data_IF_595344772896
#
_entry.id   IF_595344772896
#
_cell.length_a   1.000
_cell.length_b   1.000
_cell.length_c   1.000
_cell.angle_alpha   90.00
_cell.angle_beta   90.00
_cell.angle_gamma   90.00
#
_symmetry.space_group_name_H-M   'P 1'
#
loop_
_entity.id
_entity.type
_entity.pdbx_description
1 polymer ?
#
# COMPACT_ATOMS: atom_id res chain seq x y z
N UNK A 1 8.86 14.78 -15.26
CA UNK A 1 9.74 14.06 -14.72
C UNK A 1 9.93 13.49 -15.99
N UNK A 2 11.14 14.06 -17.07
CA UNK A 2 11.55 13.31 -18.02
C UNK A 2 12.99 12.37 -17.50
N UNK A 3 12.79 11.28 -17.66
CA UNK A 3 14.33 10.19 -17.33
C UNK A 3 14.20 10.40 -19.09
N UNK A 4 14.82 10.99 -19.80
CA UNK A 4 15.42 10.91 -20.89
C UNK A 4 16.80 10.98 -20.45
N UNK A 5 17.46 9.77 -20.52
CA UNK A 5 19.18 9.53 -20.60
C UNK A 5 19.77 9.61 -22.26
N UNK A 6 19.63 11.18 -22.50
CA UNK A 6 19.75 11.37 -23.63
C UNK A 6 21.11 12.36 -23.14
N UNK A 7 22.21 12.01 -23.03
CA UNK A 7 23.33 12.79 -23.22
C UNK A 7 23.36 14.26 -23.45
N UNK A 8 23.29 15.50 -22.38
CA UNK A 8 22.35 16.59 -22.93
C UNK A 8 23.34 17.37 -23.98
N UNK A 9 23.02 17.63 -25.24
CA UNK A 9 24.53 18.75 -26.21
C UNK A 9 24.19 19.57 -25.64
N UNK A 10 23.88 20.17 -24.11
CA UNK A 10 24.27 21.68 -23.61
C UNK A 10 25.22 21.44 -22.57
N UNK A 11 25.56 20.00 -22.57
CA UNK A 11 26.69 19.89 -21.39
C UNK A 11 28.36 19.78 -21.96
N UNK A 12 28.49 19.90 -23.33
CA UNK A 12 29.34 20.04 -24.35
C UNK A 12 30.07 21.36 -24.60
N UNK A 13 28.82 22.16 -23.80
CA UNK A 13 28.81 23.85 -24.09
C UNK A 13 29.00 24.37 -22.68
N UNK A 14 29.06 23.92 -21.34
CA UNK A 14 29.32 24.34 -20.15
C UNK A 14 30.29 24.26 -19.59
N UNK A 15 31.04 24.51 -19.01
CA UNK A 15 32.51 24.62 -18.16
C UNK A 15 31.95 24.07 -16.85
N UNK A 16 31.97 22.93 -16.36
CA UNK A 16 31.56 22.54 -14.69
C UNK A 16 32.19 22.51 -13.83
N UNK A 17 33.58 22.90 -14.52
CA UNK A 17 34.92 22.89 -13.66
C UNK A 17 34.91 24.55 -13.24
N UNK A 18 34.55 25.69 -13.86
CA UNK A 18 34.26 26.82 -14.04
C UNK A 18 33.05 27.41 -13.01
N UNK A 19 31.90 26.71 -13.24
CA UNK A 19 30.95 26.65 -12.22
C UNK A 19 31.25 26.45 -10.90
N UNK A 20 32.35 25.46 -10.90
CA UNK A 20 32.66 25.37 -9.43
C UNK A 20 33.40 26.02 -8.50
N UNK A 21 34.69 27.07 -9.88
CA UNK A 21 36.23 27.11 -9.12
C UNK A 21 36.79 26.64 -9.09
N UNK A 22 36.91 25.44 -9.70
CA UNK A 22 37.84 24.78 -9.43
C UNK A 22 38.93 24.15 -10.77
N UNK A 23 39.98 23.36 -10.66
CA UNK A 23 40.86 23.74 -11.87
C UNK A 23 40.23 21.92 -12.25
N UNK A 24 40.70 21.52 -13.98
CA UNK A 24 40.24 20.65 -14.59
C UNK A 24 40.86 19.09 -13.76
N UNK A 25 41.89 19.20 -13.02
CA UNK A 25 43.05 18.65 -12.62
C UNK A 25 42.73 18.60 -10.89
N UNK A 26 41.54 18.99 -10.59
CA UNK A 26 41.27 19.09 -9.18
C UNK A 26 40.98 17.71 -8.71
N UNK A 27 41.34 17.00 -7.28
CA UNK A 27 40.58 15.84 -6.90
C UNK A 27 39.21 15.70 -6.52
N UNK A 28 38.82 14.74 -6.60
CA UNK A 28 36.93 14.29 -6.48
C UNK A 28 36.87 15.27 -4.88
N UNK A 29 37.62 15.25 -3.63
CA UNK A 29 37.24 15.61 -2.95
C UNK A 29 37.74 17.29 -2.68
N UNK A 30 38.53 17.84 -3.27
CA UNK A 30 38.84 19.19 -3.74
C UNK A 30 37.90 19.56 -4.83
N UNK A 31 37.02 19.28 -5.22
CA UNK A 31 35.79 19.35 -5.83
C UNK A 31 34.45 18.83 -5.38
N UNK A 32 34.36 17.79 -4.09
CA UNK A 32 33.80 18.08 -3.09
C UNK A 32 33.35 19.35 -1.96
N UNK A 33 34.73 19.66 -1.38
CA UNK A 33 34.84 20.68 -0.90
C UNK A 33 34.37 21.60 -1.78
N UNK A 34 34.55 22.49 -2.69
CA UNK A 34 34.08 23.37 -3.28
C UNK A 34 32.65 23.58 -3.57
N UNK A 35 32.55 22.38 -4.01
CA UNK A 35 30.46 21.89 -3.74
C UNK A 35 29.83 22.03 -2.43
N UNK A 36 29.88 21.36 -1.36
CA UNK A 36 30.18 21.85 -0.11
C UNK A 36 30.03 23.35 0.42
N UNK A 37 31.56 24.51 0.46
CA UNK A 37 30.97 25.64 0.30
C UNK A 37 30.17 26.44 -0.63
N UNK A 38 29.73 26.05 -2.18
CA UNK A 38 29.45 26.78 -2.85
C UNK A 38 27.84 26.37 -2.71
N UNK A 39 26.97 25.27 -2.25
CA UNK A 39 26.20 24.95 -1.31
C UNK A 39 25.04 25.62 -0.53
N UNK A 40 26.39 25.50 0.39
CA UNK A 40 25.82 26.81 1.72
C UNK A 40 25.97 27.85 1.88
N UNK A 41 26.75 28.50 1.08
CA UNK A 41 26.50 30.10 0.65
C UNK A 41 25.50 30.42 -0.34
N UNK A 42 24.78 29.16 -1.12
CA UNK A 42 23.63 29.75 -2.11
C UNK A 42 22.20 28.74 -1.99
N UNK A 43 22.34 28.30 -0.80
CA UNK A 43 21.34 27.83 0.05
C UNK A 43 19.91 28.30 -0.13
N UNK A 44 18.70 27.77 -1.02
CA UNK A 44 17.58 28.57 -0.66
C UNK A 44 17.28 28.83 0.68
N UNK A 45 17.60 27.72 1.57
CA UNK A 45 16.82 28.05 2.67
C UNK A 45 17.75 29.61 3.46
N UNK A 46 19.04 30.07 3.42
CA UNK A 46 20.19 30.65 3.68
C UNK A 46 19.70 32.03 3.29
N UNK A 47 19.06 31.77 2.11
CA UNK A 47 19.01 33.37 1.07
C UNK A 47 17.32 32.97 -0.01
N UNK A 48 16.35 33.35 1.20
CA UNK A 48 14.67 33.05 0.76
C UNK A 48 14.61 34.46 -0.12
N UNK A 49 14.42 34.42 -1.81
CA UNK A 49 13.64 35.08 -2.40
C UNK A 49 15.28 35.69 -3.62
N UNK A 50 16.06 35.58 -2.98
CA UNK A 50 17.08 35.70 -4.30
C UNK A 50 17.12 34.68 -4.95
N UNK A 51 16.61 34.94 -6.29
CA UNK A 51 16.56 34.20 -8.04
C UNK A 51 18.19 33.77 -7.87
N UNK A 52 18.90 35.22 -8.39
CA UNK A 52 20.01 34.75 -8.91
C UNK A 52 21.19 33.69 -8.24
N UNK A 53 21.05 33.43 -6.88
CA UNK A 53 21.47 32.05 -5.61
C UNK A 53 20.94 31.10 -6.01
N UNK A 54 19.39 31.38 -6.18
CA UNK A 54 18.75 29.85 -6.52
C UNK A 54 19.36 29.27 -8.01
N UNK A 55 19.45 29.79 -8.90
CA UNK A 55 20.25 29.79 -9.90
C UNK A 55 21.44 28.90 -9.69
N UNK A 56 22.51 30.22 -9.36
CA UNK A 56 23.77 29.52 -9.39
C UNK A 56 24.21 28.07 -8.46
N UNK A 57 23.22 27.75 -7.11
CA UNK A 57 22.85 26.61 -6.45
C UNK A 57 22.23 25.84 -7.58
N UNK A 58 21.50 25.70 -8.82
CA UNK A 58 21.33 24.54 -9.85
C UNK A 58 22.39 24.38 -10.29
N UNK A 59 23.10 25.80 -10.83
CA UNK A 59 24.26 24.84 -11.88
C UNK A 59 25.49 24.11 -10.87
N UNK A 60 25.42 24.97 -9.62
CA UNK A 60 26.69 24.08 -8.59
C UNK A 60 25.87 22.72 -8.78
N UNK A 61 24.66 22.48 -8.42
CA UNK A 61 24.32 21.26 -8.08
C UNK A 61 24.46 20.36 -9.52
N UNK A 62 24.54 21.13 -10.10
CA UNK A 62 24.15 20.11 -12.37
C UNK A 62 25.96 19.42 -12.05
N UNK A 63 27.18 20.82 -12.06
CA UNK A 63 27.97 20.04 -12.15
C UNK A 63 28.40 19.36 -11.34
N UNK A 64 28.00 19.60 -9.61
CA UNK A 64 28.51 18.43 -9.07
C UNK A 64 28.09 16.97 -9.14
N UNK A 65 26.96 16.84 -9.95
CA UNK A 65 26.39 15.23 -10.73
C UNK A 65 27.18 15.11 -11.35
N UNK A 66 27.76 15.47 -12.35
CA UNK A 66 28.63 15.24 -13.62
C UNK A 66 29.80 14.95 -13.16
N UNK A 67 31.12 15.86 -12.61
CA UNK A 67 32.54 15.87 -11.74
C UNK A 67 32.58 15.27 -10.97
N UNK A 68 31.51 15.39 -9.78
CA UNK A 68 31.93 14.79 -8.42
C UNK A 68 31.59 12.73 -8.58
N UNK A 69 31.54 12.25 -10.01
CA UNK A 69 31.29 11.21 -10.19
C UNK A 69 32.61 10.30 -10.80
N UNK A 70 32.77 9.80 -10.76
CA UNK A 70 34.33 9.31 -11.38
C UNK A 70 34.09 9.00 -12.50
N UNK A 71 32.94 8.05 -12.87
CA UNK A 71 32.73 7.57 -14.54
C UNK A 71 31.88 8.40 -15.58
N UNK A 72 31.42 9.64 -14.55
CA UNK A 72 30.48 10.68 -15.13
C UNK A 72 31.13 12.05 -15.77
N UNK A 73 32.72 11.88 -14.62
CA UNK A 73 33.57 12.73 -14.93
C UNK A 73 34.57 12.51 -16.31
N UNK A 74 34.48 10.92 -16.23
CA UNK A 74 35.76 10.57 -17.44
C UNK A 74 34.60 10.77 -18.63
N UNK A 75 33.60 10.35 -18.60
CA UNK A 75 32.82 10.69 -20.25
C UNK A 75 32.46 12.33 -20.19
N UNK A 76 32.16 12.77 -19.25
CA UNK A 76 32.19 14.21 -19.58
C UNK A 76 33.55 15.19 -20.02
N UNK A 77 34.68 14.36 -19.54
CA UNK A 77 36.40 14.93 -19.75
C UNK A 77 36.41 14.44 -21.68
N UNK A 78 36.36 13.00 -22.21
CA UNK A 78 36.02 12.50 -23.21
C UNK A 78 34.78 13.52 -24.47
N UNK A 79 34.40 13.54 -23.57
CA UNK A 79 32.95 14.56 -24.86
C UNK A 79 33.78 15.94 -24.67
N UNK A 80 34.33 16.28 -23.70
CA UNK A 80 34.66 18.02 -24.18
C UNK A 80 36.08 17.97 -24.64
N UNK A 81 36.56 17.14 -24.72
CA UNK A 81 38.21 16.49 -25.48
C UNK A 81 37.51 16.76 -27.27
N UNK A 82 36.49 16.06 -27.59
CA UNK A 82 36.30 15.63 -29.05
C UNK A 82 35.14 16.73 -29.56
N UNK A 83 34.80 17.75 -28.41
CA UNK A 83 34.49 19.67 -29.20
C UNK A 83 35.25 19.97 -28.95
N UNK A 84 35.98 19.97 -28.36
CA UNK A 84 37.33 21.24 -28.09
C UNK A 84 38.22 20.95 -29.38
N UNK A 85 38.52 19.27 -29.81
CA UNK A 85 39.37 19.22 -31.41
C UNK A 85 38.74 19.63 -32.32
N UNK A 86 37.34 19.99 -32.10
CA UNK A 86 36.65 20.45 -33.94
C UNK A 86 36.51 19.40 -34.43
N UNK A 87 35.86 17.96 -34.05
CA UNK A 87 35.71 16.73 -34.50
C UNK A 87 34.08 16.49 -35.22
N UNK A 88 33.31 17.51 -34.72
CA UNK A 88 31.96 17.89 -35.04
C UNK A 88 31.58 18.53 -36.34
N UNK A 89 32.66 18.38 -37.04
CA UNK A 89 32.13 18.71 -38.74
C UNK A 89 31.08 17.65 -39.53
N UNK A 90 29.73 18.21 -39.71
CA UNK A 90 29.27 16.69 -40.14
C UNK A 90 29.56 15.66 -41.18
N UNK A 91 29.02 14.47 -41.68
CA UNK A 91 28.70 13.97 -42.47
C UNK A 91 28.87 12.36 -42.49
N UNK A 92 28.03 11.37 -42.10
CA UNK A 92 28.16 10.23 -42.31
C UNK A 92 28.01 9.91 -43.68
N UNK A 93 29.38 9.23 -44.32
CA UNK A 93 28.76 9.12 -45.69
C UNK A 93 28.06 7.76 -45.75
N UNK A 94 27.63 7.82 -46.79
CA UNK A 94 26.54 7.26 -47.86
C UNK A 94 24.72 7.01 -47.29
N UNK A 95 24.03 7.84 -47.78
CA UNK A 95 22.68 7.27 -48.54
C UNK A 95 22.60 8.42 -49.62
N UNK A 96 22.48 8.36 -50.47
CA UNK A 96 21.92 9.68 -51.81
C UNK A 96 20.42 9.46 -52.06
N UNK A 97 19.38 10.01 -52.43
CA UNK A 97 17.74 9.72 -52.33
C UNK A 97 17.21 11.40 -51.97
N UNK A 98 16.02 11.65 -52.67
CA UNK A 98 15.90 12.92 -52.65
C UNK A 98 14.70 13.69 -51.65
N UNK A 99 14.77 14.70 -51.12
CA UNK A 99 13.84 15.50 -50.59
C UNK A 99 12.37 15.68 -50.83
N UNK A 100 11.86 15.96 -49.52
CA UNK A 100 10.43 15.97 -49.14
C UNK A 100 10.16 16.14 -47.93
N UNK A 101 9.78 17.36 -47.44
CA UNK A 101 9.66 17.75 -45.99
C UNK A 101 8.59 17.59 -45.57
N UNK A 102 8.07 16.86 -44.45
CA UNK A 102 6.68 17.06 -43.17
C UNK A 102 7.52 16.40 -42.22
N UNK A 103 7.28 17.66 -41.33
CA UNK A 103 7.40 17.25 -39.88
C UNK A 103 6.53 16.69 -38.94
N UNK A 104 6.61 15.27 -38.85
CA UNK A 104 5.57 14.66 -37.72
C UNK A 104 6.32 14.72 -36.45
N UNK A 105 5.63 15.65 -35.60
CA UNK A 105 5.65 15.79 -34.27
C UNK A 105 5.41 14.27 -33.73
N UNK A 106 6.75 13.93 -32.89
CA UNK A 106 6.20 12.85 -31.62
C UNK A 106 5.81 13.02 -31.05
N UNK A 107 5.76 14.91 -30.74
CA UNK A 107 5.51 15.05 -29.30
C UNK A 107 3.87 14.64 -29.06
N UNK A 108 2.82 14.29 -29.98
CA UNK A 108 1.69 14.49 -29.64
C UNK A 108 1.08 13.02 -29.53
N UNK A 109 2.06 11.97 -29.44
CA UNK A 109 1.69 10.96 -29.53
C UNK A 109 2.36 9.80 -28.01
N UNK A 110 3.33 11.03 -27.74
CA UNK A 110 3.60 10.68 -25.88
C UNK A 110 3.05 11.24 -24.91
N UNK A 111 1.97 12.17 -25.27
CA UNK A 111 1.22 13.01 -24.15
C UNK A 111 -0.05 11.70 -23.67
N UNK A 112 -0.50 11.09 -24.35
CA UNK A 112 -1.59 10.23 -24.29
C UNK A 112 -1.15 8.78 -23.07
N UNK A 113 0.21 8.33 -22.86
CA UNK A 113 0.25 7.08 -22.20
C UNK A 113 1.38 6.88 -21.36
N UNK A 114 1.14 7.63 -20.23
CA UNK A 114 1.58 8.42 -19.24
C UNK A 114 1.23 7.25 -17.79
N UNK A 115 1.76 6.17 -17.91
CA UNK A 115 1.55 5.50 -16.81
C UNK A 115 2.47 3.94 -16.52
N UNK A 116 3.37 4.10 -15.17
CA UNK A 116 4.40 3.12 -14.89
C UNK A 116 5.51 2.99 -15.80
N UNK A 117 6.78 2.86 -14.75
CA UNK A 117 8.53 2.89 -14.88
C UNK A 117 8.36 1.53 -15.47
N UNK A 118 9.58 1.37 -16.32
CA UNK A 118 10.38 0.97 -17.07
C UNK A 118 11.66 1.53 -17.46
N UNK A 119 13.53 1.18 -17.25
CA UNK A 119 14.41 1.68 -17.24
C UNK A 119 14.78 1.37 -18.81
N UNK A 120 15.25 2.12 -19.18
CA UNK A 120 16.04 1.80 -20.71
C UNK A 120 17.14 1.39 -20.54
N UNK A 121 17.56 1.26 -19.70
CA UNK A 121 18.79 1.09 -19.22
C UNK A 121 18.99 -0.74 -19.61
N UNK A 122 17.99 -1.68 -19.73
CA UNK A 122 17.99 -3.08 -19.96
C UNK A 122 17.64 -3.52 -21.50
N UNK A 123 17.66 -2.78 -22.30
CA UNK A 123 17.73 -2.72 -23.85
C UNK A 123 19.11 -2.48 -24.41
N UNK A 124 19.87 -1.78 -23.61
CA UNK A 124 21.41 -1.57 -24.83
C UNK A 124 22.40 -2.74 -24.64
N UNK A 125 21.79 -3.34 -23.44
CA UNK A 125 22.74 -4.56 -23.25
C UNK A 125 22.80 -6.06 -24.56
N UNK A 126 21.41 -5.70 -24.90
CA UNK A 126 21.16 -7.33 -26.06
C UNK A 126 21.43 -6.93 -27.19
N UNK A 127 21.96 -5.94 -27.63
CA UNK A 127 22.33 -5.51 -29.26
C UNK A 127 23.54 -5.93 -29.43
N UNK A 128 23.97 -6.31 -28.81
CA UNK A 128 25.83 -6.53 -28.99
C UNK A 128 26.30 -7.64 -28.18
N UNK A 129 25.61 -8.69 -27.90
CA UNK A 129 26.02 -10.13 -27.40
C UNK A 129 25.27 -10.93 -27.98
N UNK A 130 25.80 -11.41 -28.94
CA UNK A 130 25.35 -12.31 -29.76
C UNK A 130 25.99 -14.14 -29.05
N UNK A 131 25.35 -14.18 -28.04
CA UNK A 131 25.52 -15.54 -27.20
C UNK A 131 23.55 -15.92 -27.23
N UNK A 132 23.32 -16.94 -27.14
CA UNK A 132 21.82 -17.40 -27.31
C UNK A 132 22.13 -17.26 -25.58
N UNK A 133 21.56 -16.17 -25.02
CA UNK A 133 21.47 -16.26 -23.77
C UNK A 133 19.74 -16.53 -23.49
N UNK A 134 19.79 -18.32 -23.17
CA UNK A 134 18.87 -19.13 -22.61
C UNK A 134 18.34 -17.82 -21.33
N UNK A 135 17.10 -17.01 -22.07
CA UNK A 135 16.45 -16.18 -21.59
C UNK A 135 15.60 -17.17 -19.93
N UNK A 136 16.47 -17.72 -19.34
CA UNK A 136 16.22 -18.13 -17.54
C UNK A 136 14.82 -17.78 -17.45
N UNK A 137 13.76 -17.79 -16.82
CA UNK A 137 12.27 -17.54 -16.13
C UNK A 137 12.90 -16.48 -15.04
N UNK A 138 12.90 -15.26 -15.43
CA UNK A 138 13.70 -14.24 -14.05
C UNK A 138 12.72 -14.39 -12.72
N UNK A 139 13.19 -14.56 -11.13
CA UNK A 139 12.54 -14.68 -10.58
C UNK A 139 11.08 -13.56 -10.58
N UNK A 140 9.71 -14.06 -10.09
CA UNK A 140 8.43 -12.85 -10.10
C UNK A 140 8.19 -13.07 -9.21
N UNK A 141 8.21 -12.27 -8.50
CA UNK A 141 7.62 -12.12 -6.54
C UNK A 141 6.15 -12.65 -7.03
N UNK A 142 5.44 -13.20 -5.62
CA UNK A 142 3.81 -13.99 -6.12
C UNK A 142 3.42 -12.98 -5.91
N UNK A 143 2.01 -13.11 -5.62
CA UNK A 143 0.82 -11.79 -5.50
C UNK A 143 0.58 -11.69 -4.31
N UNK A 144 0.70 -10.80 -4.09
CA UNK A 144 -0.64 -10.02 -2.89
C UNK A 144 -1.69 -11.08 -2.91
N UNK A 145 -2.05 -11.14 -1.34
CA UNK A 145 -3.43 -12.29 -1.34
C UNK A 145 -4.16 -11.13 -0.13
N UNK A 146 -6.02 -11.23 -0.30
CA UNK A 146 -6.61 -10.53 0.74
C UNK A 146 -7.40 -11.53 1.19
N UNK A 147 -7.68 -11.47 2.39
CA UNK A 147 -8.84 -12.49 3.19
C UNK A 147 -9.09 -12.00 4.19
N UNK A 148 -10.73 -12.08 4.74
CA UNK A 148 -11.38 -11.34 5.67
C UNK A 148 -11.04 -12.89 6.83
N UNK A 149 -11.32 -12.33 8.09
CA UNK A 149 -11.04 -12.73 9.34
C UNK A 149 -11.81 -12.20 10.23
N UNK A 150 -12.77 -13.32 10.41
CA UNK A 150 -14.41 -12.22 11.55
C UNK A 150 -13.81 -12.50 12.85
N UNK A 151 -13.43 -12.11 14.33
CA UNK A 151 -13.37 -12.34 15.51
C UNK A 151 -14.31 -11.83 16.56
N UNK A 152 -14.06 -12.20 17.60
CA UNK A 152 -15.49 -11.49 18.38
C UNK A 152 -14.90 -10.48 19.29
N UNK A 153 -15.76 -9.73 19.58
CA UNK A 153 -15.57 -8.34 20.33
C UNK A 153 -14.63 -8.88 21.49
N UNK A 154 -14.83 -9.59 22.16
CA UNK A 154 -13.99 -9.93 23.31
C UNK A 154 -12.31 -10.15 22.31
N UNK A 155 -12.27 -10.85 21.92
CA UNK A 155 -10.85 -11.09 21.40
C UNK A 155 -10.15 -10.05 20.74
N UNK A 156 -11.25 -9.37 19.95
CA UNK A 156 -10.73 -8.22 19.28
C UNK A 156 -9.68 -6.79 20.53
N UNK A 157 -10.39 -6.96 21.49
CA UNK A 157 -9.75 -6.08 22.38
C UNK A 157 -8.54 -6.71 23.24
N UNK A 158 -8.74 -8.04 23.69
CA UNK A 158 -7.41 -8.96 24.29
C UNK A 158 -6.38 -9.08 23.18
N UNK A 159 -6.63 -9.21 21.56
CA UNK A 159 -6.06 -9.94 20.62
C UNK A 159 -6.00 -11.18 20.48
N UNK A 160 -6.09 -11.85 19.87
CA UNK A 160 -5.93 -13.49 19.56
C UNK A 160 -5.21 -13.91 18.52
N UNK A 161 -4.43 -15.37 18.24
CA UNK A 161 -3.84 -15.88 17.37
C UNK A 161 -5.31 -16.71 16.18
N UNK A 162 -5.63 -16.45 15.16
CA UNK A 162 -5.99 -16.81 14.56
C UNK A 162 -5.49 -17.65 13.48
N UNK A 163 -5.93 -19.14 13.30
CA UNK A 163 -5.75 -19.91 11.99
C UNK A 163 -6.52 -19.60 11.10
N UNK A 164 -5.94 -19.03 9.85
CA UNK A 164 -6.25 -18.86 8.45
C UNK A 164 -5.92 -20.01 7.59
N UNK A 165 -7.02 -20.99 7.07
CA UNK A 165 -6.50 -21.11 5.87
C UNK A 165 -6.67 -20.53 4.42
N UNK A 166 -5.60 -20.79 3.72
CA UNK A 166 -5.51 -19.99 2.24
C UNK A 166 -5.66 -20.94 1.08
N UNK A 167 -6.22 -21.14 0.29
CA UNK A 167 -5.99 -21.61 -0.76
C UNK A 167 -5.21 -21.10 -1.94
N UNK A 168 -3.97 -21.40 -2.07
CA UNK A 168 -3.06 -20.85 -3.20
C UNK A 168 -2.92 -21.64 -4.37
N UNK A 169 -2.61 -21.06 -5.64
CA UNK A 169 -1.62 -21.72 -6.58
C UNK A 169 -0.25 -22.29 -6.27
N UNK A 170 0.36 -23.05 -5.94
CA UNK A 170 1.84 -23.38 -5.59
C UNK A 170 2.22 -24.12 -7.03
N UNK A 171 3.83 -24.24 -6.84
CA UNK A 171 3.82 -25.21 -7.94
C UNK A 171 3.66 -26.46 -7.54
N UNK A 172 3.01 -27.63 -8.56
CA UNK A 172 2.66 -28.63 -8.21
C UNK A 172 3.70 -29.47 -7.44
N UNK A 173 3.18 -30.11 -6.40
CA UNK A 173 3.81 -30.79 -5.26
C UNK A 173 4.72 -32.43 -6.28
N UNK A 174 4.07 -32.77 -7.04
CA UNK A 174 4.44 -34.28 -8.40
C UNK A 174 5.72 -33.62 -9.04
N UNK A 175 5.41 -32.42 -9.30
CA UNK A 175 6.58 -32.00 -10.47
C UNK A 175 7.56 -30.86 -10.53
N UNK A 176 7.29 -30.07 -9.42
CA UNK A 176 8.35 -28.91 -8.19
C UNK A 176 7.76 -27.75 -9.66
N UNK A 177 6.86 -27.85 -10.39
CA UNK A 177 6.42 -26.77 -10.92
C UNK A 177 7.04 -26.93 -12.84
N UNK A 178 7.65 -28.12 -12.75
CA UNK A 178 8.01 -28.38 -14.44
C UNK A 178 6.65 -28.83 -15.11
N UNK A 179 5.71 -29.07 -14.68
CA UNK A 179 4.83 -29.68 -15.61
C UNK A 179 4.73 -31.18 -16.24
N UNK A 180 6.08 -31.51 -16.42
CA UNK A 180 6.12 -33.09 -16.56
C UNK A 180 6.02 -34.25 -15.64
N UNK A 181 5.85 -35.29 -16.05
CA UNK A 181 6.32 -36.08 -15.09
C UNK A 181 7.81 -36.58 -14.73
N UNK A 182 7.43 -36.36 -13.64
CA UNK A 182 8.72 -37.08 -12.48
C UNK A 182 9.43 -38.08 -13.75
N UNK A 183 10.89 -37.65 -14.16
CA UNK A 183 11.69 -38.68 -14.49
C UNK A 183 11.73 -38.33 -16.12
N UNK A 184 10.98 -38.01 -16.51
CA UNK A 184 10.92 -37.93 -17.50
C UNK A 184 11.90 -36.56 -18.76
N UNK A 185 12.11 -36.64 -19.89
CA UNK A 185 12.93 -35.64 -20.07
C UNK A 185 12.39 -34.89 -21.18
N UNK A 186 12.71 -33.44 -20.85
CA UNK A 186 12.35 -32.00 -21.49
C UNK A 186 13.38 -31.73 -22.61
N UNK A 187 12.40 -31.64 -23.50
CA UNK A 187 12.79 -31.20 -24.95
C UNK A 187 12.27 -29.81 -25.53
N UNK A 188 13.19 -29.26 -26.47
CA UNK A 188 12.93 -27.73 -26.83
C UNK A 188 11.56 -27.49 -26.78
N UNK A 189 10.37 -27.08 -27.10
CA UNK A 189 9.11 -26.69 -27.98
C UNK A 189 9.18 -26.67 -29.20
N UNK A 190 8.72 -27.34 -29.83
CA UNK A 190 8.70 -27.69 -31.08
C UNK A 190 7.78 -26.22 -31.63
N UNK A 191 6.97 -25.70 -31.04
CA UNK A 191 6.18 -24.25 -31.42
C UNK A 191 7.53 -23.11 -31.63
N UNK A 192 8.18 -23.22 -30.49
CA UNK A 192 8.62 -21.64 -30.17
C UNK A 192 10.24 -22.09 -30.21
N UNK A 193 10.81 -23.08 -30.75
CA UNK A 193 12.20 -23.53 -30.62
C UNK A 193 12.74 -23.04 -29.76
N UNK A 194 12.16 -23.29 -28.52
CA UNK A 194 12.83 -23.08 -26.98
C UNK A 194 13.04 -21.32 -27.26
N UNK A 195 11.83 -20.29 -27.70
CA UNK A 195 12.26 -19.55 -27.08
C UNK A 195 11.42 -18.59 -26.19
N UNK A 196 10.35 -19.33 -26.05
CA UNK A 196 9.12 -19.50 -25.18
C UNK A 196 8.11 -18.37 -25.71
N UNK A 197 8.17 -17.55 -26.26
CA UNK A 197 6.89 -16.91 -27.00
C UNK A 197 7.07 -16.94 -28.76
N UNK A 198 5.82 -17.02 -29.41
CA UNK A 198 5.37 -17.17 -30.49
C UNK A 198 5.18 -15.50 -31.35
N UNK A 199 5.80 -15.04 -32.42
CA UNK A 199 5.37 -13.90 -32.90
C UNK A 199 3.93 -14.12 -33.62
N UNK A 200 3.18 -13.27 -32.65
CA UNK A 200 1.66 -13.07 -33.64
C UNK A 200 1.55 -11.89 -34.42
N UNK A 201 1.04 -12.21 -35.55
CA UNK A 201 1.11 -11.05 -36.81
C UNK A 201 -0.40 -10.63 -36.46
N UNK A 202 -0.22 -9.20 -35.75
CA UNK A 202 -1.73 -9.06 -35.70
C UNK A 202 -1.67 -7.54 -37.37
N UNK A 203 -2.31 -8.10 -38.41
CA UNK A 203 -1.82 -7.64 -39.80
C UNK A 203 -2.33 -6.34 -39.94
N UNK A 204 -0.47 -5.93 -39.97
CA UNK A 204 0.20 -4.86 -40.51
C UNK A 204 1.67 -4.89 -40.22
N UNK A 205 2.42 -4.07 -39.85
CA UNK A 205 3.93 -3.49 -39.64
C UNK A 205 3.84 -3.85 -38.59
N UNK A 206 3.33 -4.24 -37.21
CA UNK A 206 3.76 -4.52 -36.26
C UNK A 206 3.45 -5.75 -35.71
N UNK A 207 4.19 -6.57 -35.10
CA UNK A 207 4.17 -8.11 -34.96
C UNK A 207 4.46 -7.83 -33.31
N UNK A 208 3.70 -8.50 -32.52
CA UNK A 208 3.34 -8.52 -31.30
C UNK A 208 4.16 -10.50 -30.53
N UNK A 209 4.78 -9.88 -29.74
CA UNK A 209 4.80 -11.38 -29.20
C UNK A 209 4.30 -12.01 -28.02
N UNK A 210 3.57 -12.69 -28.37
CA UNK A 210 2.48 -13.50 -27.10
C UNK A 210 3.55 -14.91 -26.52
N UNK A 211 3.07 -15.14 -25.55
CA UNK A 211 3.22 -16.43 -24.91
C UNK A 211 3.25 -17.94 -25.39
N UNK A 212 4.00 -18.27 -25.73
CA UNK A 212 3.89 -19.86 -26.44
C UNK A 212 2.87 -20.55 -25.91
N UNK A 213 1.65 -20.97 -26.56
CA UNK A 213 0.98 -21.66 -25.82
C UNK A 213 1.11 -22.82 -25.62
N UNK A 214 2.20 -23.44 -26.27
CA UNK A 214 2.06 -24.87 -25.70
C UNK A 214 3.14 -25.47 -24.67
N UNK A 215 3.93 -24.11 -24.66
CA UNK A 215 5.20 -24.32 -23.59
C UNK A 215 5.00 -23.24 -21.99
N UNK A 216 3.62 -22.10 -22.46
CA UNK A 216 3.39 -21.27 -21.72
C UNK A 216 4.48 -20.31 -21.42
N UNK A 217 5.74 -20.41 -22.17
CA UNK A 217 6.97 -19.56 -21.47
C UNK A 217 8.15 -20.02 -20.76
N UNK A 218 7.89 -21.36 -20.82
CA UNK A 218 8.85 -22.30 -20.00
C UNK A 218 10.20 -22.83 -20.92
N UNK A 219 10.00 -22.59 -22.23
CA UNK A 219 10.46 -23.40 -23.49
C UNK A 219 11.08 -24.28 -23.68
N UNK A 220 10.95 -25.47 -22.27
CA UNK A 220 10.62 -26.58 -22.79
C UNK A 220 9.32 -27.70 -22.45
N UNK A 221 9.35 -28.50 -23.19
CA UNK A 221 7.99 -29.73 -23.02
C UNK A 221 8.82 -30.66 -22.59
N UNK A 222 7.47 -31.28 -21.91
CA UNK A 222 7.73 -33.09 -21.43
C UNK A 222 7.16 -34.05 -22.14
N UNK A 223 7.44 -35.15 -22.42
CA UNK A 223 6.54 -36.29 -23.46
C UNK A 223 5.62 -36.65 -22.62
N UNK A 224 5.60 -36.41 -21.79
CA UNK A 224 4.36 -37.23 -20.36
C UNK A 224 3.78 -35.91 -19.72
N UNK A 225 3.13 -35.17 -19.26
CA UNK A 225 2.63 -34.02 -18.75
C UNK A 225 2.35 -34.64 -17.65
N UNK A 226 2.55 -34.06 -16.06
CA UNK A 226 2.03 -34.55 -14.99
C UNK A 226 0.79 -35.14 -14.24
N UNK A 227 0.99 -35.89 -13.96
CA UNK A 227 -0.49 -36.43 -13.70
C UNK A 227 -1.51 -35.70 -12.73
N UNK A 228 -0.83 -34.44 -12.08
CA UNK A 228 -1.65 -34.18 -10.85
C UNK A 228 -1.86 -32.31 -11.21
N UNK A 229 -1.40 -32.12 -12.15
CA UNK A 229 -1.00 -30.87 -12.95
C UNK A 229 -1.71 -30.31 -14.34
N UNK A 230 -1.84 -31.85 -14.91
CA UNK A 230 -1.70 -31.85 -16.74
C UNK A 230 -1.18 -30.82 -17.27
N UNK A 231 0.44 -30.90 -16.81
CA UNK A 231 1.37 -29.87 -17.95
C UNK A 231 1.24 -28.34 -17.29
N UNK A 232 0.39 -28.28 -16.32
CA UNK A 232 0.19 -26.68 -16.16
C UNK A 232 1.42 -26.39 -15.25
N UNK A 233 2.14 -27.72 -14.56
CA UNK A 233 3.26 -27.34 -13.38
C UNK A 233 2.78 -26.58 -12.52
N UNK A 234 1.16 -26.54 -12.03
CA UNK A 234 0.49 -25.87 -11.13
C UNK A 234 -0.44 -26.53 -9.93
N UNK A 235 -0.40 -26.36 -8.88
CA UNK A 235 -1.33 -27.31 -8.46
C UNK A 235 -2.43 -26.50 -6.96
N UNK A 236 -3.49 -26.75 -6.78
CA UNK A 236 -4.12 -25.88 -5.30
C UNK A 236 -3.35 -26.77 -4.23
N UNK A 237 -2.45 -25.42 -3.32
CA UNK A 237 -2.23 -25.85 -1.87
C UNK A 237 -2.60 -24.94 -0.82
N UNK A 238 -3.56 -25.90 -0.30
CA UNK A 238 -3.92 -25.52 1.05
C UNK A 238 -2.94 -25.14 2.26
N UNK A 239 -3.10 -24.05 2.93
CA UNK A 239 -2.11 -24.09 3.93
C UNK A 239 -2.71 -23.12 5.02
N UNK A 240 -2.39 -23.33 6.34
CA UNK A 240 -2.43 -22.93 7.49
C UNK A 240 -1.79 -21.97 7.90
N UNK A 241 -2.06 -20.20 8.48
CA UNK A 241 -1.68 -19.50 8.67
C UNK A 241 -1.66 -19.23 9.91
N UNK A 242 -0.91 -19.16 10.69
CA UNK A 242 -1.07 -18.04 12.38
C UNK A 242 -1.00 -17.24 11.97
N UNK A 243 -2.01 -16.31 12.01
CA UNK A 243 -2.05 -14.72 12.73
C UNK A 243 -2.34 -14.14 13.81
N UNK A 244 -1.03 -13.70 13.90
CA UNK A 244 -1.37 -12.81 15.43
C UNK A 244 -2.00 -11.86 15.35
N UNK A 245 -3.48 -11.14 15.41
CA UNK A 245 -4.39 -10.21 15.72
C UNK A 245 -3.76 -9.21 17.03
N UNK A 246 -3.33 -8.00 17.08
CA UNK A 246 -2.48 -7.46 18.01
C UNK A 246 -4.14 -6.76 18.90
N UNK A 247 -4.30 -6.40 20.23
CA UNK A 247 -5.11 -6.52 21.16
C UNK A 247 -5.79 -4.80 20.74
N UNK A 248 -6.67 -4.56 20.71
CA UNK A 248 -7.26 -3.29 20.24
C UNK A 248 -7.71 -3.23 18.91
N UNK A 249 -7.91 -3.86 18.06
CA UNK A 249 -8.00 -4.00 16.70
C UNK A 249 -9.39 -3.17 16.43
N UNK A 250 -9.07 -1.97 15.17
CA UNK A 250 -10.54 -1.77 14.95
C UNK A 250 -11.31 -2.59 13.85
N UNK A 251 -12.82 -2.12 13.99
CA UNK A 251 -13.49 -3.35 12.56
C UNK A 251 -12.67 -2.30 11.62
N UNK A 252 -12.86 -3.59 10.35
CA UNK A 252 -12.15 -3.06 9.28
C UNK A 252 -10.83 -2.85 8.98
N UNK A 253 -9.85 -2.86 10.37
CA UNK A 253 -8.34 -2.40 10.26
C UNK A 253 -7.97 -3.54 9.36
N UNK A 254 -6.83 -3.49 8.43
CA UNK A 254 -6.27 -4.45 7.67
C UNK A 254 -4.28 -4.17 8.46
N UNK A 255 -4.39 -5.42 8.59
CA UNK A 255 -3.30 -6.01 8.97
C UNK A 255 -2.79 -6.84 7.78
N UNK A 256 -1.22 -6.29 7.40
CA UNK A 256 -0.35 -6.93 6.63
C UNK A 256 0.57 -8.02 7.26
N UNK A 257 0.81 -9.26 6.68
CA UNK A 257 2.12 -9.98 7.30
C UNK A 257 2.66 -10.42 5.45
N UNK A 258 3.80 -10.38 6.26
CA UNK A 258 5.04 -9.85 4.85
C UNK A 258 5.43 -11.58 4.42
N UNK A 259 5.36 -11.42 3.16
CA UNK A 259 5.72 -12.68 2.48
C UNK A 259 4.75 -14.10 2.89
N UNK A 260 3.55 -13.89 3.11
CA UNK A 260 2.64 -14.64 3.43
C UNK A 260 1.57 -14.53 2.91
N UNK A 261 1.83 -14.31 1.39
CA UNK A 261 1.00 -14.44 0.39
C UNK A 261 0.89 -15.48 -0.41
N UNK A 262 0.78 -15.42 -1.75
CA UNK A 262 1.14 -16.19 -2.56
C UNK A 262 2.71 -16.44 -3.10
N UNK A 263 2.44 -17.99 -3.69
CA UNK A 263 4.28 -18.45 -3.88
C UNK A 263 4.71 -17.66 -4.97
N UNK A 264 5.62 -17.25 -4.95
CA UNK A 264 6.71 -16.21 -6.20
C UNK A 264 6.78 -17.39 -7.32
N UNK A 265 7.25 -16.76 -8.34
CA UNK A 265 7.78 -17.81 -9.84
C UNK A 265 8.88 -18.17 -9.59
N UNK A 266 10.08 -19.24 -10.77
CA UNK A 266 10.95 -19.25 -10.36
C UNK A 266 12.28 -18.72 -9.50
N UNK A 267 11.60 -19.16 -8.06
CA UNK A 267 12.32 -18.73 -7.04
C UNK A 267 12.29 -17.24 -6.33
N UNK A 268 11.38 -16.27 -7.20
CA UNK A 268 10.66 -15.03 -6.60
C UNK A 268 9.75 -15.39 -5.45
N UNK A 269 10.45 -14.40 -4.27
CA UNK A 269 9.81 -14.25 -3.09
C UNK A 269 7.90 -14.23 -3.11
N UNK A 270 7.75 -14.63 -2.07
CA UNK A 270 6.30 -14.76 -2.10
C UNK A 270 6.02 -13.28 -1.93
N UNK A 271 4.52 -13.09 -1.91
CA UNK A 271 3.36 -12.02 -1.94
C UNK A 271 3.29 -11.56 -0.73
N UNK A 272 2.80 -10.35 -0.19
CA UNK A 272 2.27 -10.36 1.19
C UNK A 272 0.67 -10.52 1.43
N UNK A 273 0.28 -11.02 2.60
CA UNK A 273 -1.19 -11.64 2.75
C UNK A 273 -1.36 -9.87 3.23
N UNK A 274 -2.96 -9.60 3.20
CA UNK A 274 -3.61 -8.56 3.50
C UNK A 274 -4.60 -9.25 4.82
N UNK A 275 -4.81 -9.07 6.00
CA UNK A 275 -5.93 -9.86 6.32
C UNK A 275 -6.72 -8.50 6.84
N UNK A 276 -7.91 -8.33 6.36
CA UNK A 276 -9.11 -7.58 6.82
C UNK A 276 -10.00 -8.26 8.06
N UNK A 277 -9.88 -7.42 8.95
CA UNK A 277 -9.86 -7.81 10.59
C UNK A 277 -11.96 -7.55 10.39
N UNK A 278 -12.81 -8.28 10.36
CA UNK A 278 -14.07 -7.65 10.94
C UNK A 278 -14.83 -8.14 12.30
N UNK A 279 -14.92 -7.32 13.20
CA UNK A 279 -15.70 -7.63 14.90
C UNK A 279 -16.89 -7.91 14.80
N UNK A 280 -17.46 -9.14 15.29
CA UNK A 280 -18.54 -9.11 15.53
C UNK A 280 -19.41 -8.06 17.13
N UNK A 281 -20.29 -8.06 16.74
CA UNK A 281 -21.04 -6.86 17.55
C UNK A 281 -21.19 -7.63 18.87
N UNK A 282 -20.91 -7.14 20.08
CA UNK A 282 -21.29 -7.82 21.29
C UNK A 282 -22.66 -7.00 21.71
N UNK A 283 -23.59 -7.94 22.45
CA UNK A 283 -25.03 -7.82 22.27
C UNK A 283 -25.45 -6.77 23.33
N UNK A 284 -24.40 -6.14 24.26
CA UNK A 284 -24.29 -5.56 25.52
C UNK A 284 -23.71 -4.25 25.01
N UNK A 285 -22.33 -4.54 24.85
CA UNK A 285 -21.28 -3.39 24.70
C UNK A 285 -21.08 -2.59 23.50
N UNK A 286 -20.73 -1.60 23.44
CA UNK A 286 -20.22 -0.98 21.83
C UNK A 286 -18.59 -0.65 22.14
N UNK A 287 -18.06 -0.16 21.09
CA UNK A 287 -16.57 0.31 21.54
C UNK A 287 -16.39 1.52 20.37
N UNK A 288 -16.86 2.85 21.49
CA UNK A 288 -16.46 3.91 20.65
C UNK A 288 -14.94 4.53 21.38
N UNK A 289 -14.09 4.08 20.08
CA UNK A 289 -12.16 4.52 20.05
C UNK A 289 -12.01 3.32 21.40
N UNK A 290 -11.09 4.37 22.18
CA UNK A 290 -11.03 3.64 23.51
C UNK A 290 -11.93 3.38 25.02
N UNK A 291 -13.03 4.11 24.63
CA UNK A 291 -14.30 3.61 25.56
C UNK A 291 -14.91 2.40 25.03
N UNK A 292 -15.29 1.89 25.96
CA UNK A 292 -16.56 1.07 25.94
C UNK A 292 -17.59 1.51 26.54
N UNK A 293 -18.93 1.61 25.32
CA UNK A 293 -20.46 1.77 25.69
C UNK A 293 -21.13 1.02 26.31
N UNK A 294 -22.34 1.16 26.80
CA UNK A 294 -22.96 -0.22 27.68
C UNK A 294 -24.53 0.69 28.07
N UNK A 295 -25.56 0.39 27.11
CA UNK A 295 -26.53 1.27 27.78
C UNK A 295 -26.96 0.21 28.93
N UNK A 296 -27.92 0.66 29.99
CA UNK A 296 -28.01 0.41 30.98
C UNK A 296 -29.56 0.36 31.09
N UNK A 297 -30.18 -0.54 31.38
CA UNK A 297 -31.97 -0.49 31.67
C UNK A 297 -32.33 -0.20 32.82
N UNK A 298 -32.72 0.72 33.24
CA UNK A 298 -33.07 1.42 34.44
C UNK A 298 -34.29 2.00 34.57
N UNK A 299 -35.49 1.55 35.83
CA UNK A 299 -36.79 1.98 35.75
C UNK A 299 -36.69 3.36 35.76
N UNK A 300 -37.85 4.22 35.73
CA UNK A 300 -38.30 5.96 35.67
C UNK A 300 -38.17 6.47 37.76
N UNK A 301 -38.21 5.46 38.49
CA UNK A 301 -38.46 5.34 39.65
C UNK A 301 -36.67 5.26 39.96
N UNK A 302 -36.03 4.58 39.90
CA UNK A 302 -34.54 4.42 39.86
C UNK A 302 -33.74 5.87 39.61
N UNK A 303 -34.50 6.38 38.58
CA UNK A 303 -33.68 7.73 37.95
C UNK A 303 -34.70 8.95 38.21
N UNK A 304 -35.91 9.02 39.20
CA UNK A 304 -36.09 9.83 39.87
C UNK A 304 -35.85 10.17 41.27
N UNK A 305 -35.54 8.94 41.68
CA UNK A 305 -35.42 8.92 43.46
C UNK A 305 -34.23 8.45 43.54
N UNK A 306 -33.12 8.28 42.55
CA UNK A 306 -31.82 7.91 42.83
C UNK A 306 -31.84 6.09 43.35
N UNK A 307 -30.76 5.48 42.87
CA UNK A 307 -30.81 4.49 42.74
C UNK A 307 -28.62 3.89 42.71
N UNK A 308 -28.64 2.82 43.57
CA UNK A 308 -27.40 2.18 42.93
C UNK A 308 -27.51 0.90 42.32
N UNK A 309 -27.12 1.05 40.51
CA UNK A 309 -27.54 -0.11 39.95
C UNK A 309 -26.23 -1.26 39.86
N UNK A 310 -26.33 -2.31 39.59
CA UNK A 310 -25.34 -3.05 39.48
C UNK A 310 -24.97 -3.50 37.30
N UNK A 311 -23.86 -2.81 37.41
CA UNK A 311 -23.61 -2.97 35.97
C UNK A 311 -22.35 -3.73 35.35
N UNK A 312 -22.59 -4.72 34.58
CA UNK A 312 -21.69 -5.30 34.28
C UNK A 312 -20.82 -4.63 33.46
N UNK A 313 -19.10 -5.40 33.95
CA UNK A 313 -17.96 -4.68 33.43
C UNK A 313 -17.09 -5.90 32.21
N UNK A 314 -16.58 -5.96 31.25
CA UNK A 314 -15.70 -6.76 30.57
C UNK A 314 -14.45 -7.56 31.03
N UNK A 315 -14.62 -8.52 30.95
CA UNK A 315 -13.30 -8.98 31.91
C UNK A 315 -13.22 -9.12 33.54
N UNK A 316 -14.09 -8.40 34.49
CA UNK A 316 -13.83 -7.95 36.05
C UNK A 316 -15.38 -8.12 36.44
N UNK A 317 -15.51 -7.86 37.85
CA UNK A 317 -16.67 -8.06 38.70
C UNK A 317 -17.83 -7.34 37.82
N UNK A 318 -18.86 -6.95 38.31
CA UNK A 318 -19.82 -5.91 38.11
C UNK A 318 -19.44 -4.94 38.77
N UNK A 319 -19.67 -3.75 39.02
CA UNK A 319 -19.76 -2.24 39.20
C UNK A 319 -20.57 -1.52 39.93
N UNK A 320 -21.20 -1.21 40.70
CA UNK A 320 -22.05 -0.46 41.12
C UNK A 320 -21.94 1.06 40.44
N UNK A 321 -23.17 1.40 39.70
CA UNK A 321 -23.14 2.82 39.33
C UNK A 321 -24.18 3.30 40.34
N UNK A 322 -23.74 4.50 41.31
CA UNK A 322 -24.86 5.15 41.87
C UNK A 322 -25.26 6.64 41.02
N UNK A 323 -26.95 6.61 41.01
CA UNK A 323 -27.31 7.62 39.95
C UNK A 323 -27.96 8.48 40.83
N UNK A 324 -27.55 9.46 41.02
CA UNK A 324 -28.38 10.43 41.39
C UNK A 324 -29.86 10.94 41.28
N UNK A 325 -30.61 11.56 42.08
CA UNK A 325 -32.16 11.68 41.94
C UNK A 325 -32.33 12.59 40.99
N UNK A 326 -33.22 12.66 40.19
CA UNK A 326 -33.84 13.36 38.92
C UNK A 326 -33.08 13.61 37.88
N UNK A 327 -31.75 12.10 37.56
CA UNK A 327 -30.83 12.08 36.11
C UNK A 327 -31.93 12.07 35.46
N UNK A 328 -31.58 12.54 34.12
CA UNK A 328 -32.59 12.48 32.68
C UNK A 328 -32.29 11.25 32.01
N UNK A 329 -33.62 11.18 31.24
CA UNK A 329 -32.98 9.73 30.32
C UNK A 329 -32.10 10.26 29.39
N UNK A 330 -31.20 9.11 29.20
CA UNK A 330 -30.03 9.12 28.29
C UNK A 330 -28.65 10.17 28.57
N UNK A 331 -28.77 10.06 29.88
CA UNK A 331 -27.45 10.45 30.60
C UNK A 331 -26.16 9.30 30.73
N UNK A 332 -24.98 9.95 30.23
CA UNK A 332 -24.25 8.27 30.08
C UNK A 332 -23.38 9.04 31.34
N UNK A 333 -22.63 7.99 31.98
CA UNK A 333 -22.15 7.84 33.61
C UNK A 333 -20.95 7.38 32.94
N UNK A 334 -19.77 7.52 33.87
CA UNK A 334 -18.51 7.86 33.32
C UNK A 334 -17.70 6.48 34.30
N UNK A 335 -17.69 5.68 34.23
CA UNK A 335 -16.93 4.48 35.14
C UNK A 335 -15.31 4.39 34.48
N UNK A 336 -14.53 5.06 35.37
CA UNK A 336 -13.48 5.56 35.11
C UNK A 336 -12.44 3.63 35.38
N UNK A 337 -11.33 3.33 34.39
CA UNK A 337 -10.65 1.99 34.00
C UNK A 337 -11.23 0.96 33.82
N UNK A 338 -12.52 1.44 33.06
CA UNK A 338 -12.92 -0.44 32.62
C UNK A 338 -13.73 -0.03 31.20
N UNK A 339 -12.97 0.47 30.98
CA UNK A 339 -12.88 0.48 29.12
C UNK A 339 -11.69 -0.49 28.35
N UNK A 340 -11.48 -0.30 26.83
CA UNK A 340 -10.76 -1.31 26.10
C UNK A 340 -9.23 -0.90 26.57
N UNK A 341 -8.47 -2.04 26.79
CA UNK A 341 -7.14 -1.71 26.63
C UNK A 341 -6.55 -0.99 25.49
N UNK A 342 -5.47 0.10 25.61
CA UNK A 342 -4.91 0.37 24.75
C UNK A 342 -3.25 -0.44 24.32
N UNK A 343 -2.82 -0.10 23.42
CA UNK A 343 -1.99 -0.50 22.71
C UNK A 343 -0.55 0.08 23.80
N UNK A 344 -0.85 1.24 25.00
CA UNK A 344 0.02 1.35 25.97
C UNK A 344 0.14 0.94 27.59
N UNK A 345 -0.52 0.23 27.41
CA UNK A 345 -1.47 -1.22 28.56
C UNK A 345 -2.05 -0.39 29.26
N UNK A 346 -2.70 1.10 29.18
CA UNK A 346 -3.87 1.50 29.72
C UNK A 346 -4.56 1.18 29.67
N UNK A 347 -5.88 1.60 30.50
CA UNK A 347 -7.05 1.07 29.86
C UNK A 347 -8.40 2.12 29.88
N UNK A 348 -9.31 2.71 28.77
CA UNK A 348 -10.10 3.13 28.89
C UNK A 348 -10.77 3.73 29.83
N UNK A 349 -12.37 4.38 29.73
CA UNK A 349 -13.22 4.77 30.03
C UNK A 349 -14.37 3.17 30.05
N UNK A 350 -15.34 2.62 30.77
CA UNK A 350 -16.93 2.49 30.42
C UNK A 350 -17.63 3.38 30.80
N UNK A 351 -18.45 3.91 29.27
CA UNK A 351 -19.53 4.49 29.12
C UNK A 351 -20.86 3.79 29.11
N UNK A 352 -21.76 4.19 30.72
CA UNK A 352 -23.07 3.87 30.81
C UNK A 352 -23.95 4.97 30.63
N UNK A 353 -24.58 4.54 29.56
CA UNK A 353 -25.39 5.44 28.98
C UNK A 353 -26.88 4.44 29.64
N UNK A 354 -27.91 5.67 30.49
CA UNK A 354 -29.02 5.21 31.38
C UNK A 354 -30.20 5.19 30.08
N UNK A 355 -30.72 3.79 30.46
CA UNK A 355 -31.79 4.04 29.23
C UNK A 355 -33.46 3.25 30.31
N UNK A 356 -34.54 4.62 30.55
CA UNK A 356 -35.43 4.56 30.61
C UNK A 356 -36.10 3.24 30.19
N UNK A 357 -36.45 1.81 30.67
CA UNK A 357 -37.57 0.56 30.39
C UNK A 357 -38.66 0.80 30.58
N UNK A 358 -39.71 1.37 30.38
CA UNK A 358 -41.01 1.31 30.64
C UNK A 358 -41.43 -0.26 30.12
N UNK A 359 -42.27 -0.49 30.91
CA UNK A 359 -42.80 -2.15 31.22
C UNK A 359 -44.17 -1.98 30.23
N UNK A 360 -44.39 -2.63 29.79
CA UNK A 360 -44.87 -3.04 28.47
C UNK A 360 -46.67 -3.40 29.14
N UNK A 361 -46.71 -3.68 30.42
CA UNK A 361 -47.84 -4.65 30.90
C UNK A 361 -47.64 -4.04 32.50
N UNK A 362 -48.95 -3.44 32.84
CA UNK A 362 -48.95 -3.00 34.98
C UNK A 362 -49.63 -3.68 35.12
N UNK A 363 -49.44 -4.21 36.43
CA UNK A 363 -50.36 -5.12 37.32
C UNK A 363 -51.56 -3.51 38.25
N UNK A 364 -52.38 -4.32 38.65
CA UNK A 364 -53.44 -2.97 38.91
C UNK A 364 -52.86 -1.81 40.19
N UNK A 365 -52.31 -2.34 40.67
CA UNK A 365 -51.94 -1.80 41.94
C UNK A 365 -50.63 -1.08 41.30
N UNK A 366 -49.80 -1.53 40.70
CA UNK A 366 -48.89 -0.45 39.64
C UNK A 366 -49.66 0.57 39.28
N UNK A 367 -50.70 0.13 38.41
CA UNK A 367 -51.77 1.35 37.72
C UNK A 367 -52.11 2.45 38.76
N UNK A 368 -52.95 2.31 40.04
CA UNK A 368 -53.14 3.05 41.12
C UNK A 368 -51.74 3.85 41.57
N UNK A 369 -50.77 3.40 41.57
CA UNK A 369 -49.89 4.10 41.66
C UNK A 369 -49.21 5.43 40.99
N UNK A 370 -49.18 4.82 39.61
CA UNK A 370 -48.79 5.59 38.48
C UNK A 370 -50.21 6.48 38.30
N UNK A 371 -51.70 6.39 38.68
CA UNK A 371 -52.57 7.25 38.33
C UNK A 371 -52.23 8.46 39.62
N UNK A 372 -52.10 8.45 40.91
CA UNK A 372 -51.92 8.94 42.03
C UNK A 372 -50.64 9.71 41.62
N UNK A 373 -49.22 9.04 41.21
CA UNK A 373 -48.24 10.36 40.67
C UNK A 373 -48.50 11.46 39.94
N UNK A 374 -49.47 10.53 38.53
CA UNK A 374 -49.99 11.57 37.36
C UNK A 374 -50.81 13.04 38.29
N UNK A 375 -51.51 12.33 39.22
CA UNK A 375 -52.64 13.69 39.40
C UNK A 375 -52.02 14.50 40.31
N UNK A 376 -50.48 13.99 41.50
CA UNK A 376 -49.47 15.00 41.82
C UNK A 376 -48.59 15.75 40.82
N UNK A 377 -48.51 15.42 39.58
CA UNK A 377 -47.76 16.25 38.81
C UNK A 377 -48.33 16.87 37.95
N UNK A 378 -49.53 17.00 37.94
CA UNK A 378 -50.57 17.46 36.80
C UNK A 378 -50.22 19.10 36.14
N UNK A 379 -49.93 19.75 37.79
CA UNK A 379 -49.61 21.00 37.53
C UNK A 379 -47.95 21.49 36.45
N UNK A 380 -47.34 20.63 36.38
CA UNK A 380 -46.27 20.68 34.86
C UNK A 380 -46.62 20.45 33.86
N UNK A 381 -47.38 20.64 32.76
CA UNK A 381 -47.19 19.78 31.87
C UNK A 381 -45.48 19.26 30.89
N UNK A 382 -45.56 18.26 30.75
CA UNK A 382 -44.40 18.30 30.14
C UNK A 382 -44.13 19.01 28.33
N UNK A 383 -45.71 19.07 27.75
CA UNK A 383 -45.63 19.62 26.72
C UNK A 383 -45.83 21.14 26.65
N UNK A 384 -46.30 22.03 27.63
CA UNK A 384 -46.81 23.27 27.42
C UNK A 384 -45.96 23.81 26.12
N UNK A 385 -44.58 24.45 25.89
CA UNK A 385 -43.92 24.52 25.07
C UNK A 385 -43.89 24.13 24.17
N UNK A 386 -44.53 23.00 23.95
CA UNK A 386 -44.01 22.04 22.51
C UNK A 386 -44.31 23.30 21.26
N UNK A 387 -45.85 23.18 21.22
CA UNK A 387 -45.95 24.22 20.03
C UNK A 387 -45.91 25.46 19.56
N UNK A 388 -45.61 26.23 20.83
CA UNK A 388 -45.12 27.39 20.84
C UNK A 388 -43.92 27.60 19.89
N UNK A 389 -42.75 26.35 20.17
CA UNK A 389 -41.89 26.71 19.19
C UNK A 389 -41.76 26.04 18.13
N UNK A 390 -42.96 25.96 17.58
CA UNK A 390 -43.28 25.38 16.09
C UNK A 390 -43.37 26.61 15.31
N UNK A 391 -44.09 27.46 16.19
CA UNK A 391 -44.40 28.85 15.24
C UNK A 391 -43.47 29.95 15.49
N UNK A 392 -42.25 29.68 16.18
CA UNK A 392 -40.88 30.51 16.16
C UNK A 392 -40.46 30.11 15.16
#
# INVERSE_FOLDING_TARGET
MSSTDGFRADWAQKDFYAVLGVKKDSSVDEIKKAYRKLARENHPDSNPGDSAKHEKFKSVAEAYDVVGDADKRRSYDEMRSLYGSGGFRGGYPGAGGPSGGASFNLDDLLREQGGAGGGIGDMFGDLFGRSRAQSRPRPQKGADVETTATIGFVDALDGVTISLRLSSDAPCATCQGSGGKPGTRPHACPECDGAGYVVAGVGGAFSMNETCPVCRGRQVVYDAPCPTCFGSGRGSSSRTIQARIPAGVADGQRIRLRGKGAPGESGGAAGDLYVTVKVSAHRLFGRKDEHLTLDVPVSFDELALGAEVRVPTLGGPAVTLKIPAGTPNGRTFRVRGKGATKADGSRGDLLATVEVQVPAVLDPTAREALEAFRAATSAKPLRSNLFEAVES
#
